data_IF_595532049582
#
_entry.id   IF_595532049582
#
_cell.length_a   1.000
_cell.length_b   1.000
_cell.length_c   1.000
_cell.angle_alpha   90.00
_cell.angle_beta   90.00
_cell.angle_gamma   90.00
#
_symmetry.space_group_name_H-M   'P 1'
#
loop_
_entity.id
_entity.type
_entity.pdbx_description
1 polymer ?
#
# COMPACT_ATOMS: atom_id res chain seq x y z
N UNK A 1 -14.28 4.85 16.06
CA UNK A 1 -13.93 4.42 17.21
C UNK A 1 -15.54 4.52 17.70
N UNK A 2 -15.74 4.34 19.28
CA UNK A 2 -16.81 4.74 19.69
C UNK A 2 -16.63 5.49 20.95
N UNK A 3 -17.33 6.28 21.03
CA UNK A 3 -17.28 7.40 22.81
C UNK A 3 -18.29 6.96 23.33
N UNK A 4 -18.79 7.17 24.61
CA UNK A 4 -19.63 7.01 25.59
C UNK A 4 -20.31 8.67 25.36
N UNK A 5 -21.07 8.52 25.84
CA UNK A 5 -22.29 9.78 26.18
C UNK A 5 -21.65 10.80 26.12
N UNK A 6 -20.80 11.15 27.04
CA UNK A 6 -20.15 12.17 27.58
C UNK A 6 -19.24 12.62 27.28
N UNK A 7 -18.34 11.81 26.43
CA UNK A 7 -16.90 11.92 25.83
C UNK A 7 -16.82 12.86 24.41
N UNK A 8 -16.23 13.62 24.15
CA UNK A 8 -15.58 14.28 23.60
C UNK A 8 -14.44 13.98 22.79
N UNK A 9 -14.11 14.01 21.46
CA UNK A 9 -12.92 13.26 20.89
C UNK A 9 -12.29 14.19 19.47
N UNK A 10 -11.43 14.72 19.77
CA UNK A 10 -10.52 15.48 18.89
C UNK A 10 -9.25 15.03 18.19
N UNK A 11 -9.36 14.62 16.79
CA UNK A 11 -8.25 14.22 15.92
C UNK A 11 -8.21 14.96 15.30
N UNK A 12 -6.14 15.81 15.07
CA UNK A 12 -6.04 15.92 14.09
C UNK A 12 -4.92 15.34 13.10
N UNK A 13 -5.12 15.24 11.82
CA UNK A 13 -4.22 14.12 10.87
C UNK A 13 -3.53 14.82 9.49
N UNK A 14 -2.64 14.72 9.78
CA UNK A 14 -1.76 15.08 8.54
C UNK A 14 -1.44 14.08 7.37
N UNK A 15 -1.85 14.38 6.22
CA UNK A 15 -2.17 13.44 4.94
C UNK A 15 -0.98 14.07 4.05
N UNK A 16 -0.01 13.19 3.36
CA UNK A 16 0.79 13.32 2.66
C UNK A 16 0.57 12.46 1.36
N UNK A 17 1.78 12.71 0.16
CA UNK A 17 1.92 12.20 -1.01
C UNK A 17 3.00 11.63 -0.66
N UNK A 18 3.35 10.21 -0.97
CA UNK A 18 4.47 9.54 -0.72
C UNK A 18 4.68 8.19 -1.70
N UNK A 19 5.74 7.52 -1.08
CA UNK A 19 5.84 6.56 -2.80
C UNK A 19 6.54 5.00 -1.31
N UNK A 20 5.71 3.87 -1.82
CA UNK A 20 6.32 2.82 -0.85
C UNK A 20 5.84 2.79 0.63
N UNK A 21 6.60 2.67 1.69
CA UNK A 21 6.45 2.45 2.56
C UNK A 21 7.37 3.25 4.10
N UNK A 22 6.86 4.36 4.53
CA UNK A 22 7.75 4.93 5.56
C UNK A 22 8.03 4.53 6.84
N UNK A 23 8.23 3.83 7.85
CA UNK A 23 8.43 3.95 8.83
C UNK A 23 8.14 4.92 9.93
N UNK A 24 7.54 4.95 10.71
CA UNK A 24 7.21 6.13 11.94
C UNK A 24 8.16 6.93 12.24
N UNK A 25 9.39 6.23 12.60
CA UNK A 25 10.85 6.41 12.66
C UNK A 25 11.72 7.94 11.49
N UNK A 26 11.13 7.15 10.02
CA UNK A 26 11.46 7.72 9.17
C UNK A 26 10.78 8.80 8.72
N UNK A 27 9.54 9.19 9.46
CA UNK A 27 8.95 10.49 9.20
C UNK A 27 9.24 11.85 9.08
N UNK A 28 9.69 12.13 8.11
CA UNK A 28 9.98 13.83 8.17
C UNK A 28 8.95 14.93 9.43
N UNK A 29 9.28 14.66 9.98
CA UNK A 29 8.89 15.58 11.66
C UNK A 29 9.88 16.72 11.46
N UNK A 30 10.22 17.65 9.68
CA UNK A 30 11.01 18.62 10.19
C UNK A 30 10.58 19.78 10.83
N UNK A 31 9.19 20.03 11.37
CA UNK A 31 9.04 20.61 12.40
C UNK A 31 9.04 20.40 13.77
N UNK A 32 10.22 20.26 14.56
CA UNK A 32 10.86 19.90 16.11
C UNK A 32 9.67 20.47 17.30
N UNK A 33 8.44 21.20 16.63
CA UNK A 33 7.55 21.53 17.62
C UNK A 33 6.34 21.43 17.72
N UNK A 34 5.69 19.91 17.52
CA UNK A 34 4.21 19.21 18.03
C UNK A 34 4.89 18.29 19.05
N UNK A 35 4.72 18.36 20.34
CA UNK A 35 4.63 17.19 21.75
C UNK A 35 3.95 16.68 21.47
N UNK A 36 2.93 16.91 20.68
CA UNK A 36 1.61 16.35 20.96
C UNK A 36 1.44 15.90 19.38
N UNK A 37 2.44 15.34 18.64
CA UNK A 37 2.49 14.76 17.50
C UNK A 37 2.61 13.63 17.73
N UNK A 38 1.95 12.31 17.35
CA UNK A 38 2.25 10.46 17.09
C UNK A 38 2.57 10.05 15.89
N UNK A 39 4.01 10.27 15.30
CA UNK A 39 4.17 9.63 14.33
C UNK A 39 3.44 7.93 14.19
N UNK A 40 3.04 7.99 12.98
CA UNK A 40 2.59 6.34 12.48
C UNK A 40 3.18 6.37 11.44
N UNK A 41 3.41 5.22 10.89
CA UNK A 41 3.92 4.51 9.64
C UNK A 41 2.84 5.14 8.84
N UNK A 42 3.77 5.61 7.53
CA UNK A 42 2.78 5.84 6.09
C UNK A 42 2.75 4.90 4.78
N UNK A 43 1.85 4.26 4.71
CA UNK A 43 1.84 2.86 3.61
C UNK A 43 0.56 3.91 2.64
N UNK A 44 2.00 4.38 1.41
CA UNK A 44 1.92 4.91 0.23
C UNK A 44 1.28 3.93 -0.83
N UNK A 45 1.84 3.08 -1.10
CA UNK A 45 2.21 1.98 -1.58
C UNK A 45 -0.20 1.49 -1.45
N UNK A 46 -0.36 1.37 -3.06
CA UNK A 46 -1.57 0.90 -3.08
C UNK A 46 -1.63 -0.80 -3.01
N UNK A 47 -0.29 -1.28 -3.34
CA UNK A 47 -0.31 -2.64 -3.65
C UNK A 47 -0.17 -3.35 -2.15
N UNK A 48 -1.31 -4.30 -2.06
CA UNK A 48 -0.78 -5.23 -0.69
C UNK A 48 -0.19 -6.10 -0.70
N UNK A 49 -0.34 -7.09 -2.09
CA UNK A 49 0.19 -8.60 -1.90
C UNK A 49 0.51 -8.72 -3.62
N UNK A 50 1.76 -9.17 -4.29
CA UNK A 50 1.75 -9.82 -5.30
C UNK A 50 2.37 -11.36 -5.10
N UNK A 51 1.64 -11.98 -6.07
CA UNK A 51 2.46 -13.31 -6.45
C UNK A 51 2.17 -13.18 -7.70
N UNK A 52 3.13 -14.33 -7.72
CA UNK A 52 3.37 -15.05 -9.56
C UNK A 52 3.99 -16.16 -9.09
N UNK A 53 3.57 -16.86 -10.46
CA UNK A 53 3.32 -19.00 -10.76
C UNK A 53 4.38 -18.31 -12.37
N UNK A 54 5.14 -19.09 -13.01
CA UNK A 54 5.51 -19.41 -14.10
C UNK A 54 5.31 -21.55 -14.54
N UNK A 55 4.44 -21.29 -15.53
CA UNK A 55 3.85 -22.75 -16.00
C UNK A 55 4.50 -23.15 -17.25
N UNK A 56 5.06 -24.00 -17.53
CA UNK A 56 5.51 -24.20 -18.97
C UNK A 56 4.27 -24.95 -19.72
N UNK A 57 4.46 -24.05 -20.58
CA UNK A 57 3.26 -24.11 -21.96
C UNK A 57 3.71 -24.52 -23.24
N UNK A 58 2.58 -25.93 -23.76
CA UNK A 58 2.72 -26.15 -24.95
C UNK A 58 2.33 -25.40 -26.14
N UNK A 59 2.51 -24.87 -26.83
CA UNK A 59 1.68 -23.72 -28.19
C UNK A 59 2.00 -24.33 -29.23
N UNK A 60 0.97 -25.38 -29.80
CA UNK A 60 1.15 -26.11 -30.79
C UNK A 60 2.47 -27.27 -30.74
N UNK A 61 3.31 -26.91 -31.36
CA UNK A 61 4.39 -27.55 -31.96
C UNK A 61 5.50 -27.63 -31.17
N UNK A 62 5.55 -25.99 -30.28
CA UNK A 62 6.69 -25.56 -29.50
C UNK A 62 6.26 -25.87 -28.03
N UNK A 63 7.33 -26.55 -27.34
CA UNK A 63 7.42 -26.71 -25.94
C UNK A 63 7.89 -25.55 -25.05
N UNK A 64 8.75 -24.66 -25.80
CA UNK A 64 9.73 -24.01 -25.11
C UNK A 64 8.77 -22.59 -24.63
N UNK A 65 7.45 -22.63 -24.54
CA UNK A 65 7.07 -21.44 -24.14
C UNK A 65 7.27 -21.39 -22.96
N UNK A 66 6.87 -20.40 -21.72
CA UNK A 66 6.49 -20.07 -20.15
C UNK A 66 5.43 -19.30 -20.13
N UNK A 67 4.19 -19.57 -19.12
CA UNK A 67 2.95 -18.51 -18.83
C UNK A 67 3.20 -17.84 -17.76
N UNK A 68 3.43 -16.66 -17.61
CA UNK A 68 3.54 -16.20 -16.25
C UNK A 68 1.96 -15.85 -15.88
N UNK A 69 1.51 -16.31 -14.95
CA UNK A 69 0.37 -16.17 -13.67
C UNK A 69 0.19 -14.78 -12.26
N UNK A 70 0.22 -13.87 -12.79
CA UNK A 70 0.17 -12.92 -11.69
C UNK A 70 -1.03 -12.56 -10.64
N UNK A 71 -1.28 -12.78 -9.53
CA UNK A 71 -2.42 -12.34 -8.36
C UNK A 71 -1.69 -11.06 -7.86
N UNK A 72 -2.60 -10.30 -7.91
CA UNK A 72 -2.31 -8.54 -7.40
C UNK A 72 -3.31 -8.38 -6.36
N UNK A 73 -2.76 -7.99 -5.31
CA UNK A 73 -4.20 -7.32 -4.15
C UNK A 73 -3.83 -6.08 -3.73
N UNK A 74 -4.81 -5.30 -4.22
CA UNK A 74 -4.91 -3.40 -4.08
C UNK A 74 -5.28 -3.65 -2.69
N UNK A 75 -5.38 -2.09 -2.40
CA UNK A 75 -6.01 -1.34 -1.11
C UNK A 75 -7.71 -0.72 -1.23
N UNK A 76 -7.72 -1.24 -2.86
CA UNK A 76 -9.00 -0.52 -3.16
C UNK A 76 -8.68 0.88 -4.13
N UNK A 77 -7.73 1.79 -3.47
CA UNK A 77 -7.33 2.96 -3.72
C UNK A 77 -7.10 3.12 -5.73
N UNK A 78 -6.33 1.82 -5.97
CA UNK A 78 -6.33 1.52 -7.43
C UNK A 78 -7.24 0.29 -8.35
N UNK A 79 -7.41 0.18 -8.97
CA UNK A 79 -7.75 -1.19 -9.24
C UNK A 79 -6.26 -2.07 -10.10
N UNK A 80 -6.01 -2.99 -9.97
CA UNK A 80 -5.09 -4.29 -10.14
C UNK A 80 -4.35 -4.05 -11.55
N UNK A 81 -5.58 -3.81 -12.28
CA UNK A 81 -4.85 -3.40 -14.17
C UNK A 81 -4.21 -2.50 -14.28
N UNK A 82 -4.50 -1.42 -13.24
CA UNK A 82 -4.52 -0.30 -13.47
C UNK A 82 -3.19 0.08 -12.81
N UNK A 83 -2.82 -0.68 -11.84
CA UNK A 83 -1.61 -0.71 -11.01
C UNK A 83 -0.35 -1.10 -11.87
N UNK A 84 -0.54 -1.92 -12.88
CA UNK A 84 0.25 -3.12 -14.32
C UNK A 84 0.59 -2.06 -15.22
N UNK A 85 0.18 -0.95 -15.70
CA UNK A 85 0.18 -0.01 -16.49
C UNK A 85 0.88 1.43 -16.18
N UNK A 86 1.55 1.65 -14.58
CA UNK A 86 1.99 2.83 -14.47
C UNK A 86 3.40 2.61 -14.30
#
# INVERSE_FOLDING_TARGET
AHCAADADLEIELRVGRGRGYVPSEEQNVDNEDDVSLIPIDAIYTPIKQVQYDVENVRVGQRTDYEKLIMNVTTDGSINAKEALTI
#
